data_IF_192662443001
#
_entry.id   IF_192662443001
#
_cell.length_a   1.000
_cell.length_b   1.000
_cell.length_c   1.000
_cell.angle_alpha   90.00
_cell.angle_beta   90.00
_cell.angle_gamma   90.00
#
_symmetry.space_group_name_H-M   'P 1'
#
loop_
_entity.id
_entity.type
_entity.pdbx_description
1 polymer ?
#
# COMPACT_ATOMS: atom_id res chain seq x y z
N UNK A 1 -39.58 9.00 1.38
CA UNK A 1 -38.41 9.68 2.06
C UNK A 1 -38.10 8.22 2.92
N UNK A 2 -37.08 7.13 2.63
CA UNK A 2 -36.26 5.79 3.36
C UNK A 2 -34.97 6.55 3.69
N UNK A 3 -34.95 6.69 5.10
CA UNK A 3 -34.12 7.05 6.04
C UNK A 3 -32.71 5.75 5.82
N UNK A 4 -31.96 5.90 5.25
CA UNK A 4 -30.75 5.35 5.24
C UNK A 4 -30.36 5.76 6.76
N UNK A 5 -30.29 4.47 6.90
CA UNK A 5 -29.96 4.17 8.62
C UNK A 5 -27.81 4.12 8.63
N UNK A 6 -27.72 5.15 9.07
CA UNK A 6 -26.22 5.04 9.40
C UNK A 6 -25.74 3.43 10.06
N UNK A 7 -24.67 3.43 9.53
CA UNK A 7 -23.46 2.93 9.96
C UNK A 7 -23.71 1.43 10.41
N UNK A 8 -23.90 0.47 9.46
CA UNK A 8 -23.11 -0.99 9.45
C UNK A 8 -21.82 -1.33 9.12
N UNK A 9 -20.92 -0.76 9.30
CA UNK A 9 -19.25 -1.27 9.24
C UNK A 9 -19.59 -2.98 9.15
N UNK A 10 -19.26 -3.82 8.19
CA UNK A 10 -19.59 -5.40 8.61
C UNK A 10 -18.29 -5.77 9.62
N UNK A 11 -17.16 -5.03 9.67
CA UNK A 11 -15.96 -5.97 10.15
C UNK A 11 -15.78 -4.44 11.67
N UNK A 12 -15.79 -4.88 12.49
CA UNK A 12 -15.57 -4.02 14.03
C UNK A 12 -14.11 -3.35 13.92
N UNK A 13 -13.81 -2.47 14.38
CA UNK A 13 -12.26 -1.91 14.11
C UNK A 13 -11.01 -2.93 14.94
N UNK A 14 -11.70 -4.33 16.06
CA UNK A 14 -10.38 -4.84 16.18
C UNK A 14 -10.31 -5.87 14.77
N UNK A 15 -11.08 -6.16 14.20
CA UNK A 15 -11.28 -7.58 13.28
C UNK A 15 -10.65 -7.29 12.30
N UNK A 16 -10.45 -5.35 12.23
CA UNK A 16 -9.45 -5.13 10.86
C UNK A 16 -8.00 -4.94 11.62
N UNK A 17 -8.06 -4.24 12.19
CA UNK A 17 -6.43 -4.37 12.89
C UNK A 17 -5.85 -6.05 13.07
N UNK A 18 -6.94 -6.97 13.54
CA UNK A 18 -6.43 -8.28 13.54
C UNK A 18 -6.00 -8.97 12.26
N UNK A 19 -6.61 -8.56 11.59
CA UNK A 19 -6.43 -8.75 9.70
C UNK A 19 -4.93 -8.46 9.19
N UNK A 20 -4.55 -7.10 9.50
CA UNK A 20 -3.51 -6.22 9.14
C UNK A 20 -2.36 -6.96 9.85
N UNK A 21 -2.56 -7.34 11.48
CA UNK A 21 -1.06 -8.02 12.11
C UNK A 21 -1.03 -9.22 11.50
N UNK A 22 -2.12 -9.92 11.26
CA UNK A 22 -2.02 -11.32 10.64
C UNK A 22 -1.46 -11.12 9.52
N UNK A 23 -1.85 -10.50 8.25
CA UNK A 23 -0.86 -10.39 7.13
C UNK A 23 0.03 -9.58 7.32
N UNK A 24 1.00 -8.79 7.70
CA UNK A 24 2.32 -8.65 8.77
C UNK A 24 2.80 -9.26 8.90
N UNK A 25 2.68 -10.10 10.43
CA UNK A 25 2.95 -11.55 10.47
C UNK A 25 3.44 -12.84 9.20
N UNK A 26 2.72 -12.75 8.60
CA UNK A 26 3.16 -13.41 7.58
C UNK A 26 3.67 -13.84 6.32
N UNK A 27 4.22 -12.32 6.27
CA UNK A 27 5.37 -11.44 5.23
C UNK A 27 6.86 -11.61 6.59
N UNK A 28 6.29 -11.02 7.67
CA UNK A 28 7.63 -10.84 8.41
C UNK A 28 8.43 -12.71 8.57
N UNK A 29 7.53 -13.63 8.72
CA UNK A 29 7.84 -15.05 9.07
C UNK A 29 8.63 -15.69 7.83
N UNK A 30 8.05 -14.77 6.65
CA UNK A 30 8.66 -15.16 5.63
C UNK A 30 9.28 -14.04 4.48
N UNK A 31 10.38 -13.19 5.65
CA UNK A 31 10.81 -12.36 4.79
C UNK A 31 11.77 -12.57 4.03
N UNK A 32 12.38 -13.74 3.78
CA UNK A 32 13.99 -14.64 2.77
C UNK A 32 13.05 -14.08 1.44
N UNK A 33 11.63 -14.01 1.56
CA UNK A 33 11.19 -14.09 -0.01
C UNK A 33 11.37 -12.40 -0.52
N UNK A 34 11.25 -11.71 0.67
CA UNK A 34 10.68 -10.36 0.18
C UNK A 34 11.79 -8.92 0.93
N UNK A 35 13.22 -9.55 1.11
CA UNK A 35 14.22 -9.20 1.01
C UNK A 35 15.59 -8.92 0.00
N UNK A 36 15.97 -7.78 -0.33
CA UNK A 36 17.40 -7.80 -1.13
C UNK A 36 18.31 -8.91 -1.11
N UNK A 37 18.32 -9.38 0.20
CA UNK A 37 19.51 -10.62 0.40
C UNK A 37 18.80 -11.52 1.47
N UNK A 38 18.58 -12.46 1.35
CA UNK A 38 17.90 -13.62 1.97
C UNK A 38 18.35 -14.41 3.00
N UNK A 39 20.03 -14.41 2.56
CA UNK A 39 20.95 -14.74 3.50
C UNK A 39 21.71 -13.25 4.58
N UNK A 40 21.08 -12.56 4.44
CA UNK A 40 21.86 -12.03 5.41
C UNK A 40 20.83 -10.94 5.95
N UNK A 41 19.45 -10.26 5.20
CA UNK A 41 18.80 -9.32 5.68
C UNK A 41 17.65 -10.05 6.73
N UNK A 42 17.71 -9.22 7.75
CA UNK A 42 16.57 -9.40 8.89
C UNK A 42 16.85 -11.13 9.44
N UNK A 43 18.12 -11.62 9.52
CA UNK A 43 18.59 -12.53 10.25
C UNK A 43 18.79 -11.93 11.56
N UNK A 44 19.31 -10.83 12.00
CA UNK A 44 19.75 -11.04 13.44
C UNK A 44 18.95 -10.04 14.27
N UNK A 45 18.98 -10.49 15.51
CA UNK A 45 17.70 -9.18 16.49
C UNK A 45 18.13 -8.03 16.66
N UNK A 46 17.61 -7.47 15.89
CA UNK A 46 17.91 -5.65 16.36
C UNK A 46 16.53 -4.92 16.53
N UNK A 47 16.87 -3.46 16.80
CA UNK A 47 15.83 -2.79 17.27
C UNK A 47 14.52 -2.56 16.57
N UNK A 48 14.78 -2.86 15.15
CA UNK A 48 14.02 -3.06 14.11
C UNK A 48 14.10 -4.29 13.23
N UNK A 49 13.75 -5.14 13.29
CA UNK A 49 12.75 -6.50 12.69
C UNK A 49 11.90 -5.78 11.55
N UNK A 50 11.57 -6.76 11.02
CA UNK A 50 10.94 -6.59 9.49
C UNK A 50 9.64 -6.20 9.49
N UNK A 51 8.96 -6.89 10.66
CA UNK A 51 7.62 -6.66 11.54
C UNK A 51 7.32 -4.70 11.57
N UNK A 52 8.54 -4.47 12.56
CA UNK A 52 8.62 -3.13 13.31
C UNK A 52 8.35 -2.49 11.96
N UNK A 53 9.49 -2.55 10.93
CA UNK A 53 10.10 -1.65 9.83
C UNK A 53 8.39 -1.36 9.11
N UNK A 54 7.77 -2.53 8.45
CA UNK A 54 6.40 -2.53 7.98
C UNK A 54 5.18 -1.55 8.64
N UNK A 55 5.61 -2.03 9.87
CA UNK A 55 4.80 -1.41 10.97
C UNK A 55 4.80 0.77 10.83
N UNK A 56 6.14 0.76 11.17
CA UNK A 56 6.92 2.26 11.16
C UNK A 56 6.40 2.98 9.82
N UNK A 57 6.01 2.19 8.74
CA UNK A 57 6.31 2.21 7.33
C UNK A 57 4.67 2.91 7.15
N UNK A 58 3.68 1.86 7.57
CA UNK A 58 2.62 2.43 7.81
C UNK A 58 2.13 3.45 8.41
N UNK A 59 2.57 3.53 9.58
CA UNK A 59 2.50 4.64 10.48
C UNK A 59 3.31 6.40 9.84
N UNK A 60 3.99 6.11 8.76
CA UNK A 60 4.74 7.24 8.10
C UNK A 60 3.57 8.65 7.67
N UNK A 61 3.79 9.58 8.64
CA UNK A 61 3.05 10.75 7.96
C UNK A 61 4.24 11.69 7.11
N UNK A 62 3.39 13.05 6.95
CA UNK A 62 4.34 14.11 5.72
C UNK A 62 5.64 14.64 6.69
N UNK A 63 5.80 14.22 7.76
CA UNK A 63 6.85 14.73 8.53
C UNK A 63 8.44 14.36 8.43
N UNK A 64 9.18 14.59 9.01
CA UNK A 64 10.44 14.12 8.77
C UNK A 64 10.63 12.65 9.44
N UNK A 65 11.42 11.83 8.97
CA UNK A 65 11.72 10.40 9.59
C UNK A 65 11.84 10.49 11.03
N UNK A 66 12.90 11.47 11.60
CA UNK A 66 12.94 11.89 13.24
C UNK A 66 11.64 12.42 13.93
N UNK A 67 10.83 12.75 13.44
CA UNK A 67 9.23 13.01 13.98
C UNK A 67 8.51 11.84 13.66
N UNK A 68 8.88 11.28 12.93
CA UNK A 68 7.22 10.28 12.60
C UNK A 68 8.30 9.02 13.85
N UNK A 69 9.66 8.92 13.92
CA UNK A 69 10.07 7.40 14.62
C UNK A 69 9.77 8.56 15.86
N UNK A 70 9.94 9.76 16.32
CA UNK A 70 9.26 10.11 17.72
C UNK A 70 8.65 9.87 18.11
N UNK A 71 7.06 9.97 17.26
CA UNK A 71 5.52 9.56 17.37
C UNK A 71 5.39 8.05 17.42
N UNK A 72 6.01 7.18 17.03
CA UNK A 72 6.00 6.17 17.16
C UNK A 72 6.69 4.96 17.44
N UNK A 73 7.92 5.03 18.33
CA UNK A 73 8.49 4.86 19.72
C UNK A 73 8.03 5.21 20.54
N UNK A 74 7.40 4.79 21.55
CA UNK A 74 7.33 5.22 23.08
C UNK A 74 8.46 5.11 23.66
N UNK A 75 9.31 4.86 23.67
CA UNK A 75 10.87 4.29 24.55
C UNK A 75 11.79 5.08 23.23
N UNK A 76 12.18 6.19 23.94
CA UNK A 76 13.75 7.04 23.39
C UNK A 76 14.81 5.92 23.08
N UNK A 77 14.75 4.91 24.26
CA UNK A 77 16.50 4.04 24.66
C UNK A 77 15.70 2.76 23.54
N UNK A 78 14.41 2.56 23.19
CA UNK A 78 14.54 1.43 22.33
C UNK A 78 14.45 1.97 20.70
N UNK A 79 13.95 3.00 20.82
CA UNK A 79 14.22 3.70 18.94
C UNK A 79 15.62 3.49 18.38
N UNK A 80 15.33 3.00 17.48
CA UNK A 80 16.73 2.70 16.07
C UNK A 80 17.37 4.14 16.05
N UNK A 81 18.51 4.73 15.17
CA UNK A 81 18.76 5.86 14.64
C UNK A 81 18.06 5.88 13.32
N UNK A 82 18.14 6.68 12.92
CA UNK A 82 17.29 7.25 11.51
C UNK A 82 17.82 6.29 10.63
N UNK A 83 19.42 6.63 10.53
CA UNK A 83 20.21 6.05 9.51
C UNK A 83 19.98 4.45 9.61
N UNK A 84 20.03 3.48 10.68
CA UNK A 84 18.95 1.77 10.77
C UNK A 84 18.19 1.96 10.37
N UNK A 85 16.69 2.83 10.29
CA UNK A 85 15.44 2.97 9.72
C UNK A 85 15.95 3.22 8.31
N UNK A 86 16.72 3.83 7.32
CA UNK A 86 16.97 3.68 6.40
C UNK A 86 17.33 2.72 5.81
N UNK A 87 18.47 2.19 6.46
CA UNK A 87 19.56 1.03 5.68
C UNK A 87 18.02 -0.27 5.84
N UNK A 88 17.24 -0.21 6.77
CA UNK A 88 16.02 -1.38 6.89
C UNK A 88 15.75 -1.63 5.85
N UNK A 89 14.82 -0.25 5.68
CA UNK A 89 14.12 -0.05 4.43
C UNK A 89 14.44 0.04 2.96
N UNK A 90 15.89 -0.09 2.74
CA UNK A 90 16.27 -0.63 2.07
C UNK A 90 16.63 -2.07 1.53
N UNK A 91 16.66 -2.88 2.54
CA UNK A 91 16.78 -4.47 2.36
C UNK A 91 15.27 -5.02 2.44
N UNK A 92 14.13 -4.47 2.47
CA UNK A 92 12.64 -4.89 2.52
C UNK A 92 11.94 -4.36 0.92
N UNK A 93 12.20 -5.42 0.64
CA UNK A 93 11.72 -4.78 -1.13
C UNK A 93 10.05 -4.45 -1.41
N UNK A 94 9.61 -4.01 -1.90
CA UNK A 94 8.42 -3.16 -1.83
C UNK A 94 6.90 -4.60 -2.51
N UNK A 95 7.34 -5.28 -2.88
CA UNK A 95 6.87 -6.56 -3.05
C UNK A 95 5.97 -7.06 -1.41
N UNK A 96 6.82 -6.35 -0.59
CA UNK A 96 6.40 -7.49 0.86
C UNK A 96 4.91 -6.64 1.40
N UNK A 97 4.70 -5.08 1.37
CA UNK A 97 3.75 -4.18 0.92
C UNK A 97 2.76 -4.77 -0.25
N UNK A 98 2.95 -5.10 -1.10
CA UNK A 98 2.21 -5.76 -1.96
C UNK A 98 1.40 -6.85 -1.61
N UNK A 99 2.43 -7.84 -1.05
CA UNK A 99 1.78 -9.04 -0.34
C UNK A 99 1.03 -8.77 1.16
N UNK A 100 1.22 -7.85 2.17
CA UNK A 100 0.66 -7.60 3.17
C UNK A 100 -0.78 -6.89 2.72
N UNK A 101 -1.41 -5.93 1.89
CA UNK A 101 -1.98 -5.45 1.28
C UNK A 101 -2.77 -7.24 0.51
N UNK A 102 -2.14 -7.42 0.12
CA UNK A 102 -3.01 -9.08 -0.82
C UNK A 102 -3.66 -10.01 0.35
N UNK A 103 -3.17 -10.11 1.35
CA UNK A 103 -3.39 -10.97 2.48
C UNK A 103 -4.52 -10.09 3.51
N UNK A 104 -4.37 -8.69 3.57
CA UNK A 104 -5.38 -8.28 4.07
C UNK A 104 -6.32 -8.18 3.68
N UNK A 105 -6.40 -7.57 2.14
CA UNK A 105 -7.54 -7.96 2.15
C UNK A 105 -8.41 -8.91 1.44
N UNK A 106 -8.01 -10.56 1.98
CA UNK A 106 -8.21 -11.65 1.54
C UNK A 106 -8.74 -12.44 2.41
N UNK A 107 -8.89 -11.73 4.06
CA UNK A 107 -9.46 -11.67 4.68
C UNK A 107 -10.88 -11.32 4.98
N UNK A 108 -11.31 -10.80 4.63
CA UNK A 108 -12.68 -10.11 4.23
C UNK A 108 -13.29 -10.88 2.77
N UNK A 109 -14.51 -11.79 3.67
CA UNK A 109 -14.87 -12.64 2.66
C UNK A 109 -16.50 -12.31 2.72
N UNK A 110 -17.26 -11.37 3.20
CA UNK A 110 -18.95 -11.28 3.60
C UNK A 110 -18.51 -9.69 2.87
N UNK A 111 -19.05 -9.87 1.64
CA UNK A 111 -18.67 -8.76 0.98
C UNK A 111 -20.82 -8.22 0.83
N UNK A 112 -21.09 -7.23 0.74
CA UNK A 112 -22.04 -6.39 0.28
C UNK A 112 -22.37 -6.32 -1.30
N UNK A 113 -23.49 -6.87 -1.91
CA UNK A 113 -23.55 -6.50 -3.56
C UNK A 113 -24.97 -6.02 -3.21
N UNK A 114 -25.27 -5.41 -4.38
CA UNK A 114 -26.27 -4.56 -5.41
C UNK A 114 -27.14 -5.51 -6.21
N UNK A 115 -28.10 -6.18 -6.01
CA UNK A 115 -28.77 -6.92 -6.79
C UNK A 115 -27.82 -8.60 -6.99
N UNK A 116 -26.50 -9.29 -6.56
CA UNK A 116 -25.97 -10.04 -6.46
C UNK A 116 -24.23 -9.10 -7.16
N UNK A 117 -24.28 -8.53 -7.84
CA UNK A 117 -23.52 -7.72 -8.47
C UNK A 117 -22.05 -7.02 -6.97
N UNK A 118 -21.10 -7.13 -7.30
CA UNK A 118 -20.27 -6.63 -6.58
C UNK A 118 -19.74 -5.19 -7.41
N UNK A 119 -19.83 -4.03 -6.92
CA UNK A 119 -19.65 -2.93 -7.62
C UNK A 119 -18.37 -1.98 -7.01
N UNK A 120 -17.40 -2.26 -8.33
CA UNK A 120 -16.06 -1.67 -8.21
C UNK A 120 -16.19 -0.66 -8.93
N UNK A 121 -15.35 0.71 -8.18
CA UNK A 121 -15.26 2.21 -9.15
C UNK A 121 -13.33 1.71 -9.17
N UNK A 122 -13.09 1.64 -10.54
CA UNK A 122 -11.60 2.55 -11.09
C UNK A 122 -11.10 4.29 -11.06
N UNK A 123 -10.08 4.44 -10.11
CA UNK A 123 -9.90 5.45 -10.28
C UNK A 123 -8.38 5.73 -10.45
N UNK A 124 -7.65 6.44 -10.66
CA UNK A 124 -6.30 7.36 -11.27
C UNK A 124 -6.05 8.47 -10.43
N UNK A 125 -4.77 8.18 -9.86
CA UNK A 125 -4.23 9.73 -9.33
C UNK A 125 -2.47 9.63 -9.12
N UNK A 126 -2.15 10.82 -9.68
CA UNK A 126 -0.88 11.22 -9.40
C UNK A 126 -0.59 11.26 -8.52
N UNK A 127 0.78 10.84 -7.86
CA UNK A 127 1.36 10.69 -6.64
C UNK A 127 2.66 11.54 -7.09
N UNK A 128 3.10 12.62 -6.47
CA UNK A 128 4.16 13.21 -6.35
C UNK A 128 4.94 12.45 -5.48
N UNK A 129 6.17 12.30 -5.98
CA UNK A 129 7.83 11.72 -5.41
C UNK A 129 8.63 12.61 -5.35
N UNK A 130 9.83 12.29 -4.35
CA UNK A 130 10.95 13.01 -4.37
C UNK A 130 11.67 13.69 -5.36
N UNK A 131 12.19 15.09 -6.23
CA UNK A 131 12.48 15.56 -7.29
C UNK A 131 14.14 14.29 -7.57
N UNK A 132 13.74 14.13 -8.69
CA UNK A 132 15.10 13.32 -8.46
C UNK A 132 15.76 13.83 -10.46
N UNK A 133 15.58 14.28 -11.09
CA UNK A 133 16.09 14.58 -12.38
C UNK A 133 16.55 13.50 -13.34
N UNK A 134 17.61 12.76 -12.45
CA UNK A 134 18.30 11.43 -13.41
C UNK A 134 17.12 10.67 -13.53
N UNK A 135 15.88 10.21 -12.64
CA UNK A 135 15.25 9.20 -13.08
C UNK A 135 14.00 9.30 -13.88
N UNK A 136 14.59 9.24 -15.08
CA UNK A 136 13.73 9.29 -16.47
C UNK A 136 12.65 8.71 -16.44
N UNK A 137 12.46 7.94 -15.77
CA UNK A 137 11.35 6.77 -15.40
C UNK A 137 9.97 7.76 -15.22
N UNK A 138 10.31 8.53 -13.98
CA UNK A 138 9.34 9.25 -13.04
C UNK A 138 9.15 10.70 -13.47
N UNK A 139 10.49 11.29 -14.30
CA UNK A 139 10.55 12.71 -14.16
C UNK A 139 9.74 13.21 -15.64
N UNK A 140 8.99 14.47 -15.26
CA UNK A 140 8.19 15.11 -16.14
C UNK A 140 8.78 16.71 -16.32
N UNK A 141 8.61 17.45 -17.62
CA UNK A 141 8.95 18.12 -17.82
C UNK A 141 7.60 18.98 -18.39
N UNK A 142 6.97 19.64 -17.53
CA UNK A 142 5.96 20.76 -18.43
C UNK A 142 6.48 21.69 -19.13
N UNK A 143 5.96 21.81 -20.54
CA UNK A 143 6.39 22.63 -21.33
C UNK A 143 5.90 24.38 -20.75
N UNK A 144 5.53 24.80 -19.98
CA UNK A 144 5.19 25.82 -19.02
C UNK A 144 6.18 26.18 -17.61
N UNK A 145 6.53 25.03 -17.19
CA UNK A 145 7.54 25.23 -15.67
C UNK A 145 8.69 25.18 -16.43
N UNK A 146 9.26 26.28 -15.39
CA UNK A 146 11.06 25.76 -15.83
C UNK A 146 11.32 24.90 -14.73
N UNK A 147 10.90 24.02 -14.07
CA UNK A 147 11.25 23.25 -13.22
C UNK A 147 10.60 21.48 -13.69
N UNK A 148 10.89 20.75 -13.72
CA UNK A 148 10.11 19.77 -13.56
C UNK A 148 10.08 18.83 -12.48
N UNK A 149 8.98 17.86 -12.33
CA UNK A 149 8.83 16.88 -11.14
C UNK A 149 8.92 15.18 -11.91
N UNK A 150 8.84 14.66 -10.38
CA UNK A 150 8.62 13.28 -10.57
C UNK A 150 7.16 12.77 -9.93
N UNK A 151 7.02 11.79 -10.61
CA UNK A 151 5.17 11.17 -10.22
C UNK A 151 5.43 9.99 -10.69
N UNK A 152 4.75 9.41 -9.92
CA UNK A 152 4.06 8.24 -9.88
C UNK A 152 2.62 8.24 -9.93
N UNK A 153 1.96 7.66 -10.82
CA UNK A 153 0.43 6.81 -11.22
C UNK A 153 0.36 5.89 -10.33
N UNK A 154 -1.23 6.03 -9.82
CA UNK A 154 -1.85 5.38 -8.89
C UNK A 154 -3.26 4.87 -9.48
N UNK A 155 -3.79 3.41 -10.04
CA UNK A 155 -4.66 3.11 -10.50
C UNK A 155 -5.28 2.28 -9.38
N UNK A 156 -6.32 2.51 -8.53
CA UNK A 156 -7.09 1.60 -7.87
C UNK A 156 -8.25 1.61 -7.80
N UNK A 157 -8.48 0.35 -7.34
CA UNK A 157 -9.92 -0.30 -7.65
C UNK A 157 -10.37 -0.46 -6.39
N UNK A 158 -11.77 0.15 -6.39
CA UNK A 158 -12.89 -0.17 -4.85
C UNK A 158 -13.66 -0.53 -4.57
N UNK A 159 -14.27 -1.23 -3.81
CA UNK A 159 -15.20 -2.10 -3.78
C UNK A 159 -16.32 -0.78 -2.75
N UNK A 160 -16.93 0.11 -3.61
CA UNK A 160 -18.11 0.91 -3.06
C UNK A 160 -18.62 0.91 -2.15
N UNK A 161 -19.42 -0.42 -2.36
CA UNK A 161 -20.46 -1.21 -1.26
C UNK A 161 -19.60 -1.05 0.55
N UNK A 162 -18.58 -2.00 -0.05
CA UNK A 162 -17.38 -2.42 1.36
C UNK A 162 -16.74 -1.39 1.81
N UNK A 163 -16.25 -0.45 1.17
CA UNK A 163 -15.53 0.30 1.39
C UNK A 163 -13.95 0.39 1.89
N UNK A 164 -13.75 -0.95 0.41
CA UNK A 164 -12.48 -1.45 0.75
C UNK A 164 -11.28 -1.81 -0.77
N UNK A 165 -10.25 -0.80 -0.79
CA UNK A 165 -9.84 -1.59 -1.89
C UNK A 165 -9.51 -2.77 -2.05
N UNK A 166 -9.35 -3.40 -3.65
CA UNK A 166 -9.35 -4.69 -3.90
C UNK A 166 -8.18 -4.89 -4.68
N UNK A 167 -7.72 -3.91 -5.50
CA UNK A 167 -6.46 -3.94 -5.96
C UNK A 167 -5.95 -2.55 -6.19
N UNK A 168 -4.88 -2.40 -6.90
CA UNK A 168 -4.09 -1.18 -6.82
C UNK A 168 -2.61 -1.49 -7.58
N UNK A 169 -2.86 -0.34 -8.81
CA UNK A 169 -1.49 -0.99 -9.36
C UNK A 169 -0.68 0.80 -9.94
N UNK A 170 0.57 0.22 -9.39
CA UNK A 170 1.47 1.34 -9.31
C UNK A 170 2.41 1.79 -10.85
N UNK A 171 2.32 2.35 -11.31
CA UNK A 171 3.11 2.55 -12.83
C UNK A 171 4.11 4.00 -12.92
N UNK A 172 4.90 4.27 -13.46
CA UNK A 172 5.61 5.23 -13.93
C UNK A 172 4.67 6.37 -14.70
N UNK A 173 4.33 7.52 -14.52
CA UNK A 173 3.51 8.34 -14.94
C UNK A 173 3.43 8.90 -16.63
N UNK A 174 4.35 7.90 -16.60
CA UNK A 174 4.65 7.86 -18.37
C UNK A 174 4.06 6.96 -19.30
N UNK A 175 3.28 5.93 -18.54
CA UNK A 175 2.21 5.20 -19.09
C UNK A 175 0.73 5.44 -18.90
N UNK A 176 0.50 6.74 -18.78
CA UNK A 176 -1.18 7.20 -18.87
C UNK A 176 -2.05 6.38 -19.35
N UNK A 177 -2.52 5.71 -19.93
CA UNK A 177 -3.38 4.54 -20.31
C UNK A 177 -4.35 3.93 -19.28
N UNK A 178 -5.27 4.43 -19.06
CA UNK A 178 -6.29 3.96 -17.34
C UNK A 178 -6.90 2.67 -18.09
N UNK A 179 -7.55 3.45 -18.86
CA UNK A 179 -8.09 1.99 -19.62
C UNK A 179 -7.44 0.57 -19.33
N UNK A 180 -5.86 1.12 -20.42
CA UNK A 180 -5.26 -0.18 -20.71
C UNK A 180 -4.91 -0.97 -19.51
N UNK A 181 -4.62 0.26 -18.31
CA UNK A 181 -3.88 -0.03 -16.51
C UNK A 181 -4.96 -1.45 -16.43
N UNK A 182 -6.20 -0.53 -16.58
CA UNK A 182 -7.43 -1.22 -16.24
C UNK A 182 -7.99 -2.68 -16.60
N UNK A 183 -7.50 -2.70 -18.13
CA UNK A 183 -7.78 -4.28 -18.40
C UNK A 183 -6.87 -4.95 -17.87
N UNK A 184 -5.51 -4.57 -17.80
CA UNK A 184 -4.07 -5.53 -17.07
C UNK A 184 -4.43 -5.55 -16.10
N UNK A 185 -5.26 -4.89 -14.99
CA UNK A 185 -5.74 -4.92 -13.56
C UNK A 185 -6.86 -6.31 -13.65
N UNK A 186 -7.32 -6.31 -14.65
CA UNK A 186 -8.59 -7.45 -14.79
C UNK A 186 -8.29 -8.59 -15.59
N UNK A 187 -7.03 -8.70 -16.53
CA UNK A 187 -6.67 -9.90 -16.60
C UNK A 187 -5.69 -10.79 -15.55
N UNK A 188 -4.89 -9.86 -14.53
CA UNK A 188 -3.88 -10.50 -14.10
C UNK A 188 -4.73 -11.03 -12.30
N UNK A 189 -5.70 -10.21 -12.17
CA UNK A 189 -6.65 -10.81 -11.10
C UNK A 189 -7.77 -11.34 -11.16
N UNK A 190 -8.28 -12.39 -10.36
CA UNK A 190 -9.52 -12.96 -10.18
C UNK A 190 -10.38 -12.37 -10.08
N UNK A 191 -11.28 -11.35 -10.32
CA UNK A 191 -12.32 -10.85 -9.61
C UNK A 191 -13.69 -11.83 -9.74
N UNK A 192 -14.79 -11.62 -8.22
CA UNK A 192 -15.82 -12.39 -8.71
C UNK A 192 -16.54 -12.12 -10.04
N UNK A 193 -16.78 -12.95 -10.68
CA UNK A 193 -17.74 -13.10 -11.82
C UNK A 193 -19.00 -12.21 -12.14
N UNK A 194 -19.40 -12.00 -11.14
CA UNK A 194 -20.76 -10.84 -11.07
C UNK A 194 -20.38 -9.55 -10.29
N UNK A 195 -18.98 -9.06 -11.25
CA UNK A 195 -18.19 -7.34 -10.88
C UNK A 195 -19.02 -6.72 -11.82
N UNK A 196 -19.39 -5.58 -11.39
CA UNK A 196 -19.92 -4.24 -12.47
C UNK A 196 -18.24 -3.29 -12.06
N UNK A 197 -17.21 -2.91 -13.05
CA UNK A 197 -16.65 -1.57 -13.18
C UNK A 197 -17.06 -1.02 -13.42
N UNK A 198 -16.91 0.42 -12.80
CA UNK A 198 -17.36 1.58 -12.80
C UNK A 198 -16.55 2.61 -13.01
#
# INVERSE_FOLDING_TARGET
>A
MSTISNNNYFYSASTIRSALERAISSVSDNISCYCADPISDFTRNRKLNCSDLIHYILHLSNKTIRSDMMNYFSDIDDMPSASAVSQQRYKCNPEAFKRVFSLFTSYFTNYKTYNGYYLLACDGSDINISHNPKDKTTYHINTSATRGYNQLHLNALYDVLNGIYVDVNIDTAAKTHECGVLEEMIENHQYPQNSIII
#
